data_IF_162449152423
#
_entry.id   IF_162449152423
#
_cell.length_a   1.000
_cell.length_b   1.000
_cell.length_c   1.000
_cell.angle_alpha   90.00
_cell.angle_beta   90.00
_cell.angle_gamma   90.00
#
_symmetry.space_group_name_H-M   'P 1'
#
loop_
_entity.id
_entity.type
_entity.pdbx_description
1 polymer ?
#
# COMPACT_ATOMS: atom_id res chain seq x y z
N UNK A 1 -2.57 7.67 -45.50
CA UNK A 1 -1.68 6.78 -45.11
C UNK A 1 -1.40 7.31 -43.47
N UNK A 2 -2.11 6.42 -42.69
CA UNK A 2 -2.49 6.33 -41.48
C UNK A 2 -1.63 4.68 -41.05
N UNK A 3 -0.78 5.28 -39.46
CA UNK A 3 -1.16 4.13 -38.41
C UNK A 3 0.48 4.69 -37.52
N UNK A 4 -0.59 5.40 -37.04
CA UNK A 4 0.30 6.11 -35.78
C UNK A 4 0.07 5.28 -34.60
N UNK A 5 1.31 4.19 -34.42
CA UNK A 5 1.71 3.32 -33.53
C UNK A 5 2.60 4.31 -32.37
N UNK A 6 1.80 4.97 -31.11
CA UNK A 6 2.47 5.58 -30.41
C UNK A 6 1.60 3.73 -29.26
N UNK A 7 2.82 3.15 -28.78
CA UNK A 7 2.23 2.64 -27.86
C UNK A 7 2.81 2.94 -26.67
N UNK A 8 2.24 3.45 -25.89
CA UNK A 8 2.82 3.96 -24.63
C UNK A 8 2.64 2.78 -23.49
N UNK A 9 3.52 2.26 -23.66
CA UNK A 9 3.96 0.90 -22.77
C UNK A 9 4.42 1.69 -21.13
N UNK A 10 3.63 1.81 -20.28
CA UNK A 10 4.14 2.14 -19.28
C UNK A 10 4.89 1.13 -18.82
N UNK A 11 6.16 1.88 -18.42
CA UNK A 11 7.28 0.61 -18.39
C UNK A 11 7.16 -0.28 -17.50
N UNK A 12 7.52 -1.89 -17.78
CA UNK A 12 6.74 -2.81 -16.79
C UNK A 12 8.22 -2.83 -16.04
N UNK A 13 9.29 -2.49 -16.17
CA UNK A 13 10.83 -2.34 -15.34
C UNK A 13 9.75 -1.39 -13.58
N UNK A 14 9.09 -0.54 -13.80
CA UNK A 14 8.61 -0.24 -12.55
C UNK A 14 8.04 -1.00 -11.96
N UNK A 15 6.71 -1.81 -12.24
CA UNK A 15 6.51 -2.74 -11.64
C UNK A 15 6.87 -4.36 -11.33
N UNK A 16 7.87 -4.53 -11.89
CA UNK A 16 9.29 -5.13 -11.91
C UNK A 16 9.59 -4.87 -10.62
N UNK A 17 10.32 -3.78 -10.12
CA UNK A 17 10.64 -3.35 -9.19
C UNK A 17 10.11 -3.26 -8.14
N UNK A 18 9.10 -2.80 -8.14
CA UNK A 18 8.16 -2.70 -6.52
C UNK A 18 7.51 -4.20 -6.71
N UNK A 19 7.31 -5.22 -7.23
CA UNK A 19 7.10 -6.33 -6.85
C UNK A 19 8.23 -6.85 -5.91
N UNK A 20 9.96 -6.53 -6.71
CA UNK A 20 10.37 -7.22 -5.68
C UNK A 20 10.35 -6.53 -4.53
N UNK A 21 10.20 -5.06 -4.24
CA UNK A 21 10.39 -4.85 -3.24
C UNK A 21 9.23 -4.97 -1.91
N UNK A 22 7.93 -5.47 -2.86
CA UNK A 22 6.72 -6.04 -1.89
C UNK A 22 7.47 -7.84 -1.33
N UNK A 23 8.22 -8.30 -1.98
CA UNK A 23 8.87 -9.65 -1.88
C UNK A 23 9.65 -9.46 -0.55
N UNK A 24 10.21 -8.38 -0.35
CA UNK A 24 11.64 -7.95 0.48
C UNK A 24 11.06 -7.97 1.81
N UNK A 25 9.58 -6.88 1.56
CA UNK A 25 9.04 -6.42 2.94
C UNK A 25 8.07 -7.51 3.18
N UNK A 26 7.88 -8.30 2.66
CA UNK A 26 7.17 -9.60 2.99
C UNK A 26 8.33 -11.01 3.20
N UNK A 27 9.36 -10.98 3.17
CA UNK A 27 10.49 -11.65 3.65
C UNK A 27 10.64 -10.94 4.99
N UNK A 28 11.03 -9.72 5.11
CA UNK A 28 11.09 -9.33 6.65
C UNK A 28 10.10 -9.33 6.97
N UNK A 29 8.79 -9.69 7.02
CA UNK A 29 7.78 -9.06 7.95
C UNK A 29 7.56 -10.76 8.65
N UNK A 30 8.01 -11.99 7.35
CA UNK A 30 7.91 -13.43 7.55
C UNK A 30 9.17 -13.66 9.05
N UNK A 31 10.61 -13.10 8.55
CA UNK A 31 11.37 -13.26 9.38
C UNK A 31 11.42 -12.45 10.98
N UNK A 32 10.32 -11.55 11.00
CA UNK A 32 10.13 -11.41 11.88
C UNK A 32 9.00 -11.88 12.27
N UNK A 33 8.12 -12.34 12.35
CA UNK A 33 7.09 -12.99 12.70
C UNK A 33 7.60 -14.43 13.70
N UNK A 34 8.99 -14.86 12.82
CA UNK A 34 9.61 -16.57 13.34
C UNK A 34 10.59 -16.19 14.07
N UNK A 35 11.70 -15.25 14.24
CA UNK A 35 12.81 -15.56 14.53
C UNK A 35 12.43 -14.19 15.98
N UNK A 36 11.07 -13.33 16.19
CA UNK A 36 11.81 -12.70 17.10
C UNK A 36 10.06 -12.34 18.41
N UNK A 37 10.90 -11.68 19.45
CA UNK A 37 9.56 -11.88 20.60
C UNK A 37 8.21 -11.06 19.82
N UNK A 38 6.75 -11.67 20.92
CA UNK A 38 5.80 -11.06 20.30
C UNK A 38 5.21 -9.65 19.82
N UNK A 39 6.33 -8.96 20.96
CA UNK A 39 5.80 -7.80 21.04
C UNK A 39 6.31 -6.84 19.65
N UNK A 40 7.80 -7.51 19.39
CA UNK A 40 8.31 -6.61 17.99
C UNK A 40 7.76 -7.05 16.40
N UNK A 41 6.91 -8.18 16.58
CA UNK A 41 6.17 -8.85 15.37
C UNK A 41 5.15 -8.03 15.51
N UNK A 42 4.43 -7.76 16.50
CA UNK A 42 2.94 -6.73 16.64
C UNK A 42 3.56 -5.56 15.85
N UNK A 43 4.43 -4.80 16.51
CA UNK A 43 4.81 -3.46 15.81
C UNK A 43 5.34 -3.74 14.18
N UNK A 44 5.59 -4.77 13.74
CA UNK A 44 6.60 -5.03 12.63
C UNK A 44 5.37 -5.04 11.94
N UNK A 45 4.03 -6.03 12.29
CA UNK A 45 2.88 -6.21 11.27
C UNK A 45 2.21 -4.67 11.43
N UNK A 46 1.96 -3.84 12.43
CA UNK A 46 1.28 -2.68 12.37
C UNK A 46 2.16 -1.62 11.17
N UNK A 47 3.37 -2.04 11.16
CA UNK A 47 4.24 -0.82 9.99
C UNK A 47 4.17 -1.15 8.76
N UNK A 48 4.39 -2.53 8.83
CA UNK A 48 4.87 -3.02 7.21
C UNK A 48 3.42 -3.49 6.30
N UNK A 49 2.65 -3.67 7.00
CA UNK A 49 1.33 -3.91 6.33
C UNK A 49 0.91 -2.55 5.40
N UNK A 50 0.81 -1.56 6.46
CA UNK A 50 0.09 -0.68 5.39
C UNK A 50 0.89 -0.03 4.65
N UNK A 51 2.52 -0.48 4.89
CA UNK A 51 3.44 0.25 3.90
C UNK A 51 3.12 -0.49 2.74
N UNK A 52 3.39 -1.78 2.30
CA UNK A 52 3.05 -2.33 1.26
C UNK A 52 1.61 -2.14 0.89
N UNK A 53 0.69 -1.74 1.16
CA UNK A 53 -0.48 -1.36 1.02
C UNK A 53 -0.39 -0.07 -0.05
N UNK A 54 0.16 0.90 0.80
CA UNK A 54 0.81 1.97 0.37
C UNK A 54 1.49 2.09 -1.11
N UNK A 55 2.29 0.97 -1.16
CA UNK A 55 3.20 0.71 -2.36
C UNK A 55 2.04 -0.09 -3.36
N UNK A 56 1.75 -0.51 -3.28
CA UNK A 56 0.42 -1.68 -4.61
C UNK A 56 -0.06 0.08 -4.49
N UNK A 57 -1.07 0.66 -3.86
CA UNK A 57 -1.72 1.61 -4.57
C UNK A 57 -1.04 3.01 -5.32
N UNK A 58 -0.02 3.52 -4.94
CA UNK A 58 0.85 3.98 -5.34
C UNK A 58 1.26 3.47 -6.93
N UNK A 59 2.30 2.51 -6.92
CA UNK A 59 2.29 2.12 -8.11
C UNK A 59 2.04 1.08 -8.85
N UNK A 60 0.74 -0.09 -8.26
CA UNK A 60 0.11 -0.67 -9.36
C UNK A 60 -1.01 -0.16 -9.89
N UNK A 61 -1.67 1.02 -8.84
CA UNK A 61 -3.35 1.51 -9.02
C UNK A 61 -2.76 2.33 -10.13
N UNK A 62 -1.63 2.64 -10.73
CA UNK A 62 -1.32 4.15 -11.37
C UNK A 62 -1.84 5.43 -11.25
N UNK A 63 -2.45 5.84 -9.55
CA UNK A 63 -2.69 6.99 -9.50
C UNK A 63 -1.93 8.39 -9.11
N UNK A 64 -1.00 8.09 -9.67
CA UNK A 64 0.14 8.77 -10.37
C UNK A 64 0.41 9.18 -11.70
N UNK A 65 -0.30 8.73 -12.69
CA UNK A 65 -0.45 8.89 -13.79
C UNK A 65 -1.96 9.01 -14.17
N UNK A 66 -2.71 8.53 -13.18
CA UNK A 66 -4.57 9.09 -13.68
C UNK A 66 -4.62 10.78 -12.56
N UNK A 67 -5.84 11.53 -13.25
CA UNK A 67 -6.08 12.73 -12.74
C UNK A 67 -5.97 12.96 -10.78
N UNK A 68 -5.64 14.34 -10.93
CA UNK A 68 -4.88 14.16 -9.68
C UNK A 68 -6.66 14.10 -8.44
N UNK A 69 -7.96 14.25 -8.78
CA UNK A 69 -9.58 13.89 -8.49
C UNK A 69 -9.21 12.55 -8.24
N UNK A 70 -8.84 11.68 -8.83
CA UNK A 70 -8.73 10.39 -8.37
C UNK A 70 -7.86 9.77 -6.77
N UNK A 71 -6.78 10.57 -7.32
CA UNK A 71 -5.92 10.35 -5.93
C UNK A 71 -6.83 10.81 -4.49
N UNK A 72 -7.28 12.22 -4.91
CA UNK A 72 -8.03 12.71 -3.47
C UNK A 72 -9.16 11.76 -2.88
N UNK A 73 -9.69 11.25 -3.74
CA UNK A 73 -10.50 10.68 -3.60
C UNK A 73 -10.31 9.04 -2.80
N UNK A 74 -9.05 8.60 -3.12
CA UNK A 74 -8.44 7.29 -2.28
C UNK A 74 -8.20 7.67 -0.97
N UNK A 75 -7.55 8.66 -1.22
CA UNK A 75 -6.88 9.64 0.57
C UNK A 75 -8.09 9.97 1.44
N UNK A 76 -9.20 10.53 0.48
CA UNK A 76 -10.66 11.24 1.43
C UNK A 76 -10.83 9.47 2.05
N UNK A 77 -11.13 8.90 1.42
CA UNK A 77 -11.86 7.16 1.23
C UNK A 77 -10.82 6.41 2.64
N UNK A 78 -9.61 6.72 2.92
CA UNK A 78 -8.60 5.66 3.35
C UNK A 78 -8.67 6.71 4.77
N UNK A 79 -8.75 8.33 4.94
CA UNK A 79 -8.84 9.27 5.85
C UNK A 79 -9.97 8.80 6.56
N UNK A 80 -11.53 8.60 6.02
CA UNK A 80 -12.38 8.37 6.84
C UNK A 80 -12.32 6.88 7.65
N UNK A 81 -11.92 5.86 6.93
CA UNK A 81 -11.54 4.64 6.94
C UNK A 81 -10.86 4.15 8.14
N UNK A 82 -9.58 5.30 8.68
CA UNK A 82 -8.99 5.10 9.09
C UNK A 82 -9.09 6.17 10.42
N UNK A 83 -10.34 7.11 10.14
CA UNK A 83 -11.07 7.76 11.36
C UNK A 83 -12.09 6.92 12.41
N UNK A 84 -12.61 5.81 10.82
CA UNK A 84 -14.15 5.70 11.20
C UNK A 84 -13.17 4.42 12.34
N UNK A 85 -12.14 3.84 12.09
CA UNK A 85 -11.51 2.54 12.86
C UNK A 85 -11.15 3.70 14.40
N UNK A 86 -10.55 4.26 14.20
CA UNK A 86 -10.33 5.26 15.54
C UNK A 86 -11.36 5.33 16.34
N UNK A 87 -12.25 5.73 15.85
CA UNK A 87 -13.40 6.11 16.41
C UNK A 87 -13.94 4.40 17.19
N UNK A 88 -14.47 3.66 16.33
CA UNK A 88 -14.39 2.58 16.90
C UNK A 88 -13.85 1.84 17.95
N UNK A 89 -12.49 2.20 18.16
CA UNK A 89 -11.53 1.73 19.07
C UNK A 89 -11.53 2.23 20.68
N UNK A 90 -12.30 3.31 19.81
CA UNK A 90 -11.96 4.29 21.15
C UNK A 90 -13.73 3.99 21.96
N UNK A 91 -14.59 3.66 21.07
CA UNK A 91 -16.01 3.48 21.55
C UNK A 91 -15.74 2.21 22.34
N UNK A 92 -14.55 1.21 21.74
CA UNK A 92 -15.13 -0.28 22.60
C UNK A 92 -14.20 0.30 23.57
N UNK A 93 -13.01 0.63 23.74
CA UNK A 93 -12.14 1.14 25.28
C UNK A 93 -12.97 1.64 26.27
N UNK A 94 -13.74 2.95 25.69
CA UNK A 94 -14.87 3.26 26.91
C UNK A 94 -15.68 1.99 27.77
N UNK A 95 -15.89 1.36 26.65
CA UNK A 95 -16.90 0.13 27.59
C UNK A 95 -15.91 -0.85 28.48
#
# INVERSE_FOLDING_TARGET
>A
MGHETHVHIVPYRVFVRVWLLLLVLTGILVATSTLWHEALSVWAMLIVTPLKAGLVLFYFMHLNYEKPYLRALVFLTLGVLTLFIGILFFDILDR
#
